data_IF_070275144458
#
_entry.id   IF_070275144458
#
_cell.length_a   1.000
_cell.length_b   1.000
_cell.length_c   1.000
_cell.angle_alpha   90.00
_cell.angle_beta   90.00
_cell.angle_gamma   90.00
#
_symmetry.space_group_name_H-M   'P 1'
#
loop_
_entity.id
_entity.type
_entity.pdbx_description
1 polymer ?
#
# COMPACT_ATOMS: atom_id res chain seq x y z
N UNK A 1 -7.23 0.64 20.78
CA UNK A 1 -6.71 1.09 19.19
C UNK A 1 -6.60 0.35 18.05
N UNK A 2 -6.88 -0.08 17.44
CA UNK A 2 -7.07 -0.12 16.32
C UNK A 2 -5.67 0.15 15.34
N UNK A 3 -4.90 -0.74 14.99
CA UNK A 3 -4.16 -0.31 14.63
C UNK A 3 -4.31 -0.44 12.94
N UNK A 4 -4.14 1.08 12.51
CA UNK A 4 -4.09 1.19 11.05
C UNK A 4 -3.12 0.89 10.10
N UNK A 5 -2.37 0.07 10.63
CA UNK A 5 -0.61 -0.23 9.86
C UNK A 5 -0.55 -1.44 9.61
N UNK A 6 -1.88 -1.96 9.95
CA UNK A 6 -1.49 -3.52 9.75
C UNK A 6 -2.60 -4.29 9.23
N UNK A 7 -2.13 -4.92 8.01
CA UNK A 7 -2.78 -5.96 6.90
C UNK A 7 -2.60 -7.11 7.35
N UNK A 8 -3.76 -7.83 7.37
CA UNK A 8 -3.79 -9.30 7.42
C UNK A 8 -4.09 -10.11 6.04
N UNK A 9 -3.03 -10.76 6.07
CA UNK A 9 -3.66 -11.63 3.88
C UNK A 9 -4.04 -12.97 4.60
N UNK A 10 -5.55 -13.06 4.75
CA UNK A 10 -5.95 -14.41 5.15
C UNK A 10 -6.24 -15.48 3.92
N UNK A 11 -5.28 -15.30 2.16
CA UNK A 11 -4.98 -16.00 1.32
C UNK A 11 -3.94 -17.05 1.50
N UNK A 12 -4.02 -18.42 0.81
CA UNK A 12 -3.20 -18.99 0.96
C UNK A 12 -3.40 -19.33 -0.51
N UNK A 13 -2.26 -20.47 -1.15
CA UNK A 13 -2.24 -20.78 -2.42
C UNK A 13 -1.08 -21.71 -2.75
N UNK A 14 -1.43 -22.44 -3.70
CA UNK A 14 -0.39 -23.23 -4.30
C UNK A 14 0.29 -22.69 -5.32
N UNK A 15 1.77 -22.19 -4.78
CA UNK A 15 3.06 -21.51 -5.83
C UNK A 15 3.77 -22.40 -6.52
N UNK A 16 4.23 -22.43 -7.70
CA UNK A 16 5.37 -22.65 -8.41
C UNK A 16 6.37 -21.97 -8.21
N UNK A 17 7.65 -22.91 -8.02
CA UNK A 17 8.85 -21.83 -7.35
C UNK A 17 9.74 -21.61 -8.52
N UNK A 18 10.96 -21.14 -8.38
CA UNK A 18 11.77 -20.71 -10.21
C UNK A 18 12.15 -22.09 -10.48
N UNK A 19 12.72 -23.19 -9.31
CA UNK A 19 13.06 -24.38 -9.36
C UNK A 19 12.17 -25.57 -9.59
N UNK A 20 11.32 -24.85 -10.07
CA UNK A 20 9.51 -25.88 -10.70
C UNK A 20 8.84 -26.48 -9.33
N UNK A 21 9.82 -26.48 -8.13
CA UNK A 21 8.73 -27.05 -6.86
C UNK A 21 7.19 -26.45 -6.73
N UNK A 22 6.69 -27.07 -6.54
CA UNK A 22 5.30 -26.90 -5.65
C UNK A 22 5.86 -26.18 -4.72
N UNK A 23 4.47 -25.63 -3.98
CA UNK A 23 4.57 -24.92 -2.46
C UNK A 23 3.25 -24.34 -1.99
N UNK A 24 2.97 -24.86 -0.97
CA UNK A 24 1.39 -24.41 -0.50
C UNK A 24 2.20 -23.27 0.74
N UNK A 25 1.84 -21.89 0.51
CA UNK A 25 1.91 -20.80 1.56
C UNK A 25 1.18 -19.55 1.37
N UNK A 26 1.09 -19.23 2.61
CA UNK A 26 0.01 -17.97 2.84
C UNK A 26 1.11 -16.93 1.59
N UNK A 27 -0.05 -15.83 1.08
CA UNK A 27 0.27 -15.05 -0.30
C UNK A 27 0.77 -13.82 0.58
N UNK A 28 1.00 -13.56 1.60
CA UNK A 28 1.53 -12.34 2.32
C UNK A 28 2.97 -12.00 1.41
N UNK A 29 3.54 -13.10 1.31
CA UNK A 29 4.82 -13.12 0.63
C UNK A 29 4.81 -12.45 -0.88
N UNK A 30 3.53 -12.92 -1.54
CA UNK A 30 3.37 -12.20 -2.88
C UNK A 30 2.53 -10.44 -2.68
N UNK A 31 1.91 -10.26 -2.00
CA UNK A 31 1.80 -8.92 -1.69
C UNK A 31 2.67 -7.70 -1.22
N UNK A 32 3.52 -8.31 -0.55
CA UNK A 32 4.68 -7.89 -0.07
C UNK A 32 5.78 -7.54 -1.71
N UNK A 33 5.74 -8.06 -2.05
CA UNK A 33 6.32 -8.33 -3.42
C UNK A 33 5.74 -7.11 -4.49
N UNK A 34 4.42 -7.04 -4.21
CA UNK A 34 3.51 -5.97 -5.17
C UNK A 34 3.79 -5.16 -4.37
N UNK A 35 3.91 -4.52 -3.35
CA UNK A 35 3.95 -3.07 -2.74
C UNK A 35 5.46 -2.78 -3.15
N UNK A 36 6.49 -3.35 -2.98
CA UNK A 36 7.66 -3.20 -3.37
C UNK A 36 7.74 -2.60 -4.84
N UNK A 37 7.05 -2.80 -6.12
CA UNK A 37 7.32 -2.47 -7.05
C UNK A 37 6.20 -1.57 -7.27
N UNK A 38 4.86 -1.44 -7.11
CA UNK A 38 3.99 -1.12 -6.91
C UNK A 38 4.12 0.78 -6.45
N UNK A 39 3.86 1.96 -7.34
CA UNK A 39 3.92 3.54 -6.66
C UNK A 39 3.17 3.70 -5.80
N UNK A 40 2.99 4.44 -4.56
CA UNK A 40 2.80 4.31 -2.98
C UNK A 40 1.48 4.98 -3.65
N UNK A 41 0.62 5.83 -4.11
CA UNK A 41 -0.75 6.09 -4.50
C UNK A 41 -1.54 5.04 -4.74
N UNK A 42 -0.81 3.87 -5.95
CA UNK A 42 -1.55 2.92 -6.45
C UNK A 42 -1.96 1.86 -5.82
N UNK A 43 -2.94 1.38 -5.88
CA UNK A 43 -3.84 -0.09 -5.55
C UNK A 43 -3.27 -1.20 -6.28
N UNK A 44 -2.63 -2.09 -5.22
CA UNK A 44 -2.47 -3.51 -5.77
C UNK A 44 -3.37 -4.16 -6.35
N UNK A 45 -4.47 -3.96 -6.29
CA UNK A 45 -5.73 -4.98 -6.77
C UNK A 45 -6.56 -4.05 -7.78
N UNK A 46 -5.52 -3.36 -8.42
CA UNK A 46 -5.97 -3.35 -10.24
C UNK A 46 -6.20 -4.43 -11.28
N UNK A 47 -7.17 -4.62 -11.79
CA UNK A 47 -7.07 -5.29 -12.64
C UNK A 47 -6.81 -5.48 -14.23
N UNK A 48 -5.87 -4.25 -14.61
CA UNK A 48 -6.12 -3.61 -15.66
C UNK A 48 -4.66 -4.62 -16.36
N UNK A 49 -4.88 -5.25 -17.03
CA UNK A 49 -3.60 -6.12 -17.71
C UNK A 49 -2.63 -5.22 -17.61
N UNK A 50 -2.07 -4.46 -18.03
CA UNK A 50 -1.12 -3.16 -18.65
C UNK A 50 -0.50 -2.86 -17.57
N UNK A 51 -1.27 -2.97 -16.06
CA UNK A 51 -0.55 -2.42 -14.54
C UNK A 51 -0.22 -3.56 -14.13
N UNK A 52 0.36 -4.82 -14.86
CA UNK A 52 1.17 -5.85 -14.13
C UNK A 52 0.99 -6.40 -12.50
N UNK A 53 -0.15 -5.78 -12.46
CA UNK A 53 -0.68 -6.60 -10.44
C UNK A 53 -0.94 -7.93 -10.63
N UNK A 54 -1.88 -8.18 -11.70
CA UNK A 54 -2.06 -10.10 -11.78
C UNK A 54 -1.11 -11.07 -11.65
N UNK A 55 -1.07 -12.09 -10.95
CA UNK A 55 -0.29 -12.77 -10.57
C UNK A 55 -0.90 -13.94 -11.47
N UNK A 56 0.22 -14.60 -12.87
CA UNK A 56 0.01 -15.35 -13.34
C UNK A 56 -0.40 -16.94 -12.96
N UNK A 57 -1.53 -17.57 -13.56
CA UNK A 57 -1.72 -18.89 -13.33
C UNK A 57 -0.46 -20.14 -13.41
N UNK A 58 0.48 -19.73 -13.88
CA UNK A 58 1.65 -20.30 -13.90
C UNK A 58 2.51 -20.45 -12.80
N UNK A 59 2.40 -19.22 -11.69
CA UNK A 59 3.08 -19.51 -10.78
C UNK A 59 2.13 -19.57 -9.56
N UNK A 60 0.85 -18.45 -9.82
CA UNK A 60 -0.06 -19.21 -8.61
C UNK A 60 -1.20 -20.10 -9.15
N UNK A 61 -1.13 -20.94 -8.93
CA UNK A 61 -2.30 -22.39 -9.52
C UNK A 61 -3.16 -22.50 -9.00
N UNK A 62 -3.71 -22.38 -7.99
CA UNK A 62 -4.70 -22.70 -6.78
C UNK A 62 -4.74 -22.04 -5.54
N UNK A 63 -6.13 -20.73 -5.39
CA UNK A 63 -6.63 -20.73 -4.28
C UNK A 63 -6.86 -21.73 -3.60
N UNK A 64 -6.43 -21.68 -2.28
CA UNK A 64 -6.90 -22.67 -0.88
C UNK A 64 -7.44 -21.63 0.05
N UNK A 65 -8.76 -22.23 0.88
CA UNK A 65 -8.97 -23.64 0.55
C UNK A 65 -9.61 -24.02 -0.51
N UNK A 66 -9.98 -25.41 -1.18
CA UNK A 66 -10.77 -26.30 -1.88
C UNK A 66 -11.79 -25.36 -1.76
N UNK A 67 -12.57 -25.13 -2.68
CA UNK A 67 -13.51 -24.18 -2.19
C UNK A 67 -13.89 -22.63 -2.11
N UNK A 68 -12.89 -21.83 -1.69
CA UNK A 68 -12.63 -20.76 -1.87
C UNK A 68 -13.24 -20.01 -3.13
N UNK A 69 -14.65 -19.39 -2.79
CA UNK A 69 -15.72 -18.38 -3.70
C UNK A 69 -16.04 -17.26 -3.32
N UNK A 70 -16.31 -16.48 -4.50
CA UNK A 70 -16.69 -15.20 -3.96
C UNK A 70 -17.62 -14.86 -2.82
N UNK A 71 -18.04 -15.42 -2.31
CA UNK A 71 -18.97 -14.92 -0.71
C UNK A 71 -18.10 -15.37 0.21
N UNK A 72 -17.02 -16.01 -0.11
CA UNK A 72 -15.99 -16.00 0.79
C UNK A 72 -15.57 -14.74 1.02
N UNK A 73 -14.93 -14.94 0.11
CA UNK A 73 -13.70 -13.62 -0.48
C UNK A 73 -14.74 -11.92 -0.36
N UNK A 74 -15.81 -12.02 -0.12
CA UNK A 74 -16.63 -11.22 0.22
C UNK A 74 -16.54 -10.90 1.83
N UNK A 75 -17.11 -12.13 2.46
CA UNK A 75 -16.96 -11.83 3.91
C UNK A 75 -15.63 -11.54 4.66
N UNK A 76 -14.28 -12.11 4.13
CA UNK A 76 -13.42 -11.96 4.77
C UNK A 76 -13.00 -10.28 4.34
N UNK A 77 -13.38 -9.61 3.03
CA UNK A 77 -13.11 -8.84 2.31
C UNK A 77 -13.91 -7.44 3.59
N UNK A 78 -15.35 -7.78 3.73
CA UNK A 78 -15.76 -6.75 5.06
C UNK A 78 -15.20 -7.07 6.20
N UNK A 79 -14.59 -8.08 6.76
CA UNK A 79 -13.97 -8.51 8.08
C UNK A 79 -12.46 -7.59 7.80
N UNK A 80 -12.31 -7.02 7.18
CA UNK A 80 -11.17 -6.46 6.86
C UNK A 80 -9.82 -6.90 6.29
N UNK A 81 -9.88 -7.68 5.83
CA UNK A 81 -8.93 -9.14 5.38
C UNK A 81 -8.62 -8.62 3.86
N UNK A 82 -7.22 -8.74 3.95
CA UNK A 82 -7.01 -8.93 2.50
C UNK A 82 -6.93 -10.79 1.69
N UNK A 83 -7.23 -10.47 0.39
CA UNK A 83 -8.08 -11.83 -0.24
C UNK A 83 -7.41 -11.27 -1.56
N UNK A 84 -7.27 -12.46 -2.31
CA UNK A 84 -7.15 -12.62 -3.88
C UNK A 84 -8.58 -13.44 -4.58
N UNK A 85 -8.58 -12.97 -5.61
CA UNK A 85 -9.82 -13.33 -6.45
C UNK A 85 -9.31 -13.75 -7.67
N UNK A 86 -10.48 -14.85 -8.51
CA UNK A 86 -10.22 -15.26 -9.67
C UNK A 86 -11.38 -14.30 -10.55
N UNK A 87 -11.15 -13.71 -11.72
CA UNK A 87 -12.20 -12.91 -12.25
C UNK A 87 -12.22 -13.42 -13.55
N UNK A 88 -13.67 -14.05 -14.06
CA UNK A 88 -13.92 -14.63 -15.09
C UNK A 88 -13.97 -13.69 -16.49
N UNK A 89 -12.97 -14.26 -17.23
CA UNK A 89 -11.87 -13.84 -18.51
C UNK A 89 -11.12 -12.87 -18.21
N UNK A 90 -10.24 -12.92 -17.09
CA UNK A 90 -8.92 -12.91 -17.03
C UNK A 90 -8.27 -13.96 -16.48
N UNK A 91 -7.02 -14.45 -17.48
CA UNK A 91 -6.20 -15.25 -16.92
C UNK A 91 -5.08 -15.29 -15.72
N UNK A 92 -5.30 -13.96 -15.02
CA UNK A 92 -4.62 -13.97 -13.81
C UNK A 92 -5.49 -13.93 -12.29
N UNK A 93 -4.73 -14.43 -11.51
CA UNK A 93 -5.37 -13.96 -10.27
C UNK A 93 -4.88 -12.59 -9.44
N UNK A 94 -5.93 -12.12 -8.96
CA UNK A 94 -5.42 -10.69 -8.49
C UNK A 94 -5.87 -10.62 -6.82
N UNK A 95 -5.29 -9.54 -6.60
CA UNK A 95 -5.62 -9.05 -5.12
C UNK A 95 -6.70 -8.34 -4.99
N UNK A 96 -7.96 -8.73 -4.21
CA UNK A 96 -9.66 -7.98 -4.40
C UNK A 96 -9.36 -6.98 -3.93
N UNK A 97 -9.04 -6.70 -2.51
CA UNK A 97 -8.76 -5.35 -2.24
C UNK A 97 -7.54 -5.11 -1.57
N UNK A 98 -6.95 -4.06 -1.03
CA UNK A 98 -5.61 -3.94 -0.17
C UNK A 98 -6.24 -3.10 0.75
N UNK A 99 -6.97 -3.84 1.60
CA UNK A 99 -7.86 -2.98 2.93
C UNK A 99 -6.58 -3.59 4.11
N UNK A 100 -6.88 -2.46 4.84
CA UNK A 100 -5.97 -2.52 6.56
C UNK A 100 -6.81 -3.06 7.36
N UNK A 101 -6.46 -3.49 8.59
CA UNK A 101 -7.12 -3.96 9.67
C UNK A 101 -7.37 -2.83 10.53
N UNK A 102 -8.62 -1.99 10.56
CA UNK A 102 -8.84 -0.76 10.58
C UNK A 102 -10.52 -0.50 11.31
N UNK A 103 -10.58 0.10 11.94
CA UNK A 103 -12.22 0.06 12.52
C UNK A 103 -13.14 0.69 10.94
N UNK A 104 -14.32 0.61 11.13
CA UNK A 104 -15.21 1.29 10.14
C UNK A 104 -15.08 2.63 10.14
N UNK A 105 -15.64 3.01 9.08
CA UNK A 105 -15.21 4.44 8.80
C UNK A 105 -14.01 5.41 9.05
N UNK A 106 -13.04 4.40 8.97
CA UNK A 106 -11.52 4.85 8.86
C UNK A 106 -11.31 5.64 7.55
N UNK A 107 -10.68 6.87 7.14
CA UNK A 107 -10.15 7.38 5.98
C UNK A 107 -8.70 6.16 6.07
N UNK A 108 -8.33 5.64 6.76
CA UNK A 108 -7.23 4.74 6.44
C UNK A 108 -7.30 3.39 6.05
N UNK A 109 -8.41 3.15 5.43
CA UNK A 109 -9.16 1.68 5.06
C UNK A 109 -8.35 0.70 3.59
N UNK A 110 -7.42 1.59 3.18
CA UNK A 110 -6.63 1.06 1.95
C UNK A 110 -5.18 1.32 2.18
N UNK A 111 -4.51 -0.05 1.94
CA UNK A 111 -2.89 0.44 2.12
C UNK A 111 -2.20 1.30 1.63
N UNK A 112 -2.84 1.89 -0.11
CA UNK A 112 -2.50 2.68 -0.49
C UNK A 112 -2.53 4.25 0.36
N UNK A 113 -3.35 4.49 1.30
CA UNK A 113 -3.90 5.65 2.24
C UNK A 113 -2.72 5.77 3.06
N UNK A 114 -2.17 4.64 3.72
CA UNK A 114 -1.92 4.34 4.83
C UNK A 114 -0.14 4.11 4.44
N UNK A 115 -0.04 3.99 3.24
CA UNK A 115 1.78 4.04 2.95
C UNK A 115 1.74 5.49 1.85
N UNK A 116 1.08 6.02 1.44
CA UNK A 116 1.12 8.00 1.30
C UNK A 116 1.47 8.44 2.48
N UNK A 117 0.77 8.20 3.50
CA UNK A 117 0.35 9.33 4.91
C UNK A 117 1.72 8.62 5.51
N UNK A 118 2.37 7.30 5.70
CA UNK A 118 3.90 7.01 5.70
C UNK A 118 4.84 7.66 5.20
N UNK A 119 5.04 7.93 3.44
CA UNK A 119 6.00 8.55 3.13
C UNK A 119 5.92 9.84 3.30
N UNK A 120 4.85 10.88 3.57
CA UNK A 120 4.54 12.56 3.87
C UNK A 120 5.25 12.09 5.17
N UNK A 121 5.00 11.63 6.17
CA UNK A 121 5.54 11.59 7.23
C UNK A 121 7.45 11.15 7.51
N UNK A 122 7.60 10.26 6.53
CA UNK A 122 8.93 10.05 6.22
C UNK A 122 9.88 11.40 6.19
N UNK A 123 9.28 11.96 4.68
CA UNK A 123 10.10 12.71 4.11
C UNK A 123 9.94 13.74 4.62
N UNK A 124 9.08 14.59 5.16
CA UNK A 124 9.11 15.53 6.13
C UNK A 124 9.73 15.54 7.25
N UNK A 125 9.80 14.14 7.95
CA UNK A 125 10.73 14.27 8.95
C UNK A 125 11.87 14.34 8.68
N UNK A 126 12.90 13.95 7.69
CA UNK A 126 14.13 13.58 7.23
C UNK A 126 14.49 15.29 7.15
N UNK A 127 13.25 15.86 6.69
CA UNK A 127 13.53 17.53 6.58
C UNK A 127 13.40 18.16 7.99
N UNK A 128 12.82 17.93 8.49
CA UNK A 128 12.86 18.27 9.35
C UNK A 128 13.94 17.92 10.85
N UNK A 129 14.46 17.07 10.19
CA UNK A 129 15.68 16.69 11.33
C UNK A 129 16.73 17.47 11.05
N UNK A 130 16.83 18.11 9.49
CA UNK A 130 18.19 18.59 8.96
C UNK A 130 18.07 20.29 9.65
N UNK A 131 16.86 20.65 10.26
CA UNK A 131 16.91 21.82 11.12
C UNK A 131 16.96 21.64 12.69
N UNK A 132 16.98 20.50 12.84
CA UNK A 132 17.14 20.27 14.31
C UNK A 132 18.40 20.95 15.03
N UNK A 133 18.17 21.80 16.45
CA UNK A 133 19.36 22.70 16.96
C UNK A 133 19.76 23.42 15.81
N UNK A 134 19.18 24.10 14.43
CA UNK A 134 19.45 25.53 14.00
C UNK A 134 19.28 26.40 14.84
N UNK A 135 20.09 27.38 14.76
CA UNK A 135 19.95 28.58 15.21
C UNK A 135 18.62 29.23 14.67
N UNK A 136 18.40 30.41 15.38
CA UNK A 136 16.60 30.95 14.58
C UNK A 136 17.17 32.45 14.78
N UNK A 137 17.16 33.44 13.59
CA UNK A 137 17.20 34.50 13.62
C UNK A 137 16.24 35.74 14.67
N UNK A 138 16.73 35.91 15.52
CA UNK A 138 15.75 36.60 16.57
C UNK A 138 15.16 38.42 16.06
N UNK A 139 15.73 38.35 14.77
CA UNK A 139 15.81 39.71 14.45
C UNK A 139 14.35 40.03 13.59
N UNK A 140 14.55 38.84 12.71
CA UNK A 140 13.06 38.03 11.48
C UNK A 140 12.82 37.11 11.63
N UNK A 141 12.19 36.61 12.82
CA UNK A 141 11.96 35.44 13.47
C UNK A 141 10.84 34.37 12.10
N UNK A 142 9.82 36.10 11.79
CA UNK A 142 8.59 35.78 11.27
C UNK A 142 9.47 35.11 9.82
N UNK A 143 10.02 35.93 8.92
CA UNK A 143 11.05 35.11 7.70
C UNK A 143 11.78 34.07 8.12
N UNK A 144 11.91 33.82 9.16
CA UNK A 144 12.97 32.50 8.52
C UNK A 144 12.16 31.29 9.36
N UNK A 145 10.78 31.41 10.01
CA UNK A 145 9.89 30.49 10.25
C UNK A 145 9.51 29.94 8.74
N UNK A 146 8.88 30.79 8.02
CA UNK A 146 8.26 30.80 6.68
C UNK A 146 9.47 30.12 5.47
N UNK A 147 10.55 30.77 6.09
CA UNK A 147 12.04 29.89 5.27
C UNK A 147 11.87 28.18 5.86
N UNK A 148 11.49 28.38 6.85
CA UNK A 148 11.68 26.97 7.15
C UNK A 148 11.36 25.75 6.97
N UNK A 149 9.43 26.48 7.22
CA UNK A 149 7.85 25.94 6.47
C UNK A 149 8.11 25.20 5.19
N UNK A 150 9.10 26.51 4.19
CA UNK A 150 8.96 26.45 3.06
C UNK A 150 10.04 25.12 2.59
N UNK A 151 11.44 25.18 3.75
CA UNK A 151 11.98 23.87 2.77
C UNK A 151 11.60 22.67 3.37
N UNK A 152 10.82 22.88 4.76
CA UNK A 152 9.93 21.46 5.33
C UNK A 152 9.11 20.73 4.10
N UNK A 153 8.20 21.75 2.93
CA UNK A 153 6.99 21.00 2.23
C UNK A 153 7.51 21.02 1.16
N UNK A 154 8.88 21.44 0.97
CA UNK A 154 9.99 20.45 -0.47
C UNK A 154 9.67 19.28 -1.03
N UNK A 155 9.21 18.09 -0.01
CA UNK A 155 9.22 16.78 -0.49
C UNK A 155 7.85 16.67 -0.96
N UNK A 156 6.61 17.49 -0.21
CA UNK A 156 5.33 17.79 -0.09
C UNK A 156 5.38 18.01 -2.30
N UNK A 157 5.68 19.23 -1.97
CA UNK A 157 5.52 19.75 -3.53
C UNK A 157 5.63 18.51 -4.79
N UNK A 158 7.09 17.85 -4.49
CA UNK A 158 7.67 16.85 -5.28
C UNK A 158 6.25 15.61 -5.61
N UNK A 159 5.73 15.40 -4.15
CA UNK A 159 4.60 14.56 -4.41
C UNK A 159 3.40 14.88 -4.63
N UNK A 160 2.91 16.48 -4.50
CA UNK A 160 2.17 16.52 -5.72
C UNK A 160 2.69 16.57 -7.74
N UNK A 161 3.63 17.14 -7.54
CA UNK A 161 3.80 16.79 -9.03
C UNK A 161 4.46 15.19 -9.65
N UNK A 162 4.38 14.69 -8.73
CA UNK A 162 4.56 12.81 -8.99
C UNK A 162 3.28 12.19 -9.17
N UNK A 163 2.06 12.95 -8.14
CA UNK A 163 0.90 12.69 -8.61
C UNK A 163 0.50 11.86 -7.21
N UNK A 164 1.06 11.76 -6.41
CA UNK A 164 1.16 10.90 -5.39
C UNK A 164 0.15 11.38 -4.53
N UNK A 165 0.15 12.50 -3.86
CA UNK A 165 -1.40 13.72 -3.51
C UNK A 165 -1.59 14.60 -4.48
N UNK A 166 -2.85 15.08 -4.02
CA UNK A 166 -3.50 16.44 -5.37
C UNK A 166 -3.10 17.39 -4.55
N UNK A 167 -2.90 17.36 -3.30
CA UNK A 167 -2.48 18.96 -2.56
C UNK A 167 -2.16 18.62 -1.25
N UNK A 168 -1.61 19.81 -0.69
CA UNK A 168 -1.70 20.01 0.90
C UNK A 168 -1.69 21.57 1.45
N UNK A 169 -2.00 21.93 2.80
CA UNK A 169 -2.06 23.05 2.94
C UNK A 169 -1.65 22.78 4.46
#
# INVERSE_FOLDING_TARGET
>A
NANTDIQVCAAWGRIVRLDGRTQIANLAGLVSGRYAKAPVQESIGKTRPDAGYGFSGARLTELLPAGYNNSVIELLDVAGYLTFREYDGLSDIYVYHAKMLCPEGSDYRYAEDVRVRNKIIREVRKKGLLLKNDDIDLEDIQGELEARAKFVSIPLDRMVEQKEISSYK
#
